data_IF_924986211828
#
_entry.id   IF_924986211828
#
_cell.length_a   1.000
_cell.length_b   1.000
_cell.length_c   1.000
_cell.angle_alpha   90.00
_cell.angle_beta   90.00
_cell.angle_gamma   90.00
#
_symmetry.space_group_name_H-M   'P 1'
#
loop_
_entity.id
_entity.type
_entity.pdbx_description
1 polymer ?
#
# COMPACT_ATOMS: atom_id res chain seq x y z
N UNK A 1 -25.19 19.75 -5.53
CA UNK A 1 -23.57 19.79 -5.87
C UNK A 1 -23.52 19.93 -4.06
N UNK A 2 -23.54 18.84 -3.54
CA UNK A 2 -22.77 18.69 -2.16
C UNK A 2 -21.25 18.32 -1.83
N UNK A 3 -21.01 19.65 -1.03
CA UNK A 3 -20.34 19.82 -0.35
C UNK A 3 -19.15 18.54 -0.61
N UNK A 4 -17.70 18.30 -1.73
CA UNK A 4 -17.11 17.21 -1.47
C UNK A 4 -16.00 17.58 -0.44
N UNK A 5 -16.22 16.28 0.53
CA UNK A 5 -14.97 16.31 2.12
C UNK A 5 -13.81 16.09 1.56
N UNK A 6 -12.41 16.98 1.53
CA UNK A 6 -11.18 16.72 1.15
C UNK A 6 -10.49 16.62 2.59
N UNK A 7 -9.30 16.06 2.66
CA UNK A 7 -8.35 15.61 3.48
C UNK A 7 -6.85 16.60 2.98
N UNK A 8 -6.19 17.21 3.23
CA UNK A 8 -5.15 17.95 2.90
C UNK A 8 -3.72 17.39 4.07
N UNK A 9 -3.06 16.44 3.43
CA UNK A 9 -2.13 15.80 4.21
C UNK A 9 -0.65 16.51 4.13
N UNK A 10 0.28 16.48 4.86
CA UNK A 10 1.05 16.92 4.89
C UNK A 10 2.08 15.40 4.43
N UNK A 11 3.50 15.90 3.14
CA UNK A 11 3.75 14.89 2.93
C UNK A 11 4.83 14.16 3.87
N UNK A 12 5.82 14.94 4.81
CA UNK A 12 6.54 14.25 5.80
C UNK A 12 6.34 15.17 7.01
N UNK A 13 6.79 14.14 8.25
CA UNK A 13 6.95 15.17 9.54
C UNK A 13 7.72 16.15 9.47
N UNK A 14 8.15 16.98 10.41
CA UNK A 14 8.90 18.57 9.94
C UNK A 14 10.00 18.37 10.02
N UNK A 15 10.85 16.94 11.25
CA UNK A 15 12.67 16.67 11.10
C UNK A 15 12.52 16.21 9.55
N UNK A 16 11.34 15.42 8.88
CA UNK A 16 12.24 14.52 7.47
C UNK A 16 12.38 16.13 6.51
N UNK A 17 11.40 16.98 6.47
CA UNK A 17 11.29 18.45 5.61
C UNK A 17 12.52 18.80 6.23
N UNK A 18 12.91 19.22 7.57
CA UNK A 18 13.63 19.81 7.59
C UNK A 18 15.19 19.06 7.19
N UNK A 19 15.41 17.95 7.28
CA UNK A 19 16.21 16.59 6.83
C UNK A 19 16.50 17.23 4.93
N UNK A 20 15.42 17.19 4.49
CA UNK A 20 15.57 17.28 3.05
C UNK A 20 16.07 18.83 2.45
N UNK A 21 15.38 19.57 3.50
CA UNK A 21 16.08 21.45 3.27
C UNK A 21 17.01 21.42 3.20
N UNK A 22 17.61 20.53 4.17
CA UNK A 22 19.56 20.70 4.46
C UNK A 22 19.97 19.99 3.71
N UNK A 23 19.40 18.85 3.01
CA UNK A 23 20.52 18.33 2.38
C UNK A 23 20.41 19.06 0.61
N UNK A 24 18.88 19.79 0.05
CA UNK A 24 18.96 20.78 -0.89
C UNK A 24 19.95 21.61 -0.76
N UNK A 25 19.83 22.65 0.18
CA UNK A 25 20.30 23.60 0.51
C UNK A 25 21.75 23.57 0.71
N UNK A 26 22.60 22.52 1.24
CA UNK A 26 23.96 22.11 1.72
C UNK A 26 24.76 21.39 0.38
N UNK A 27 24.08 21.26 -0.53
CA UNK A 27 24.47 20.70 -2.13
C UNK A 27 24.54 21.80 -2.86
N UNK A 28 25.67 21.66 -3.82
CA UNK A 28 25.63 23.35 -4.77
C UNK A 28 25.14 22.84 -5.64
N UNK A 29 24.27 21.60 -6.48
CA UNK A 29 24.17 21.02 -7.24
C UNK A 29 22.06 21.68 -7.16
N UNK A 30 21.96 20.91 -6.29
CA UNK A 30 20.03 21.34 -6.00
C UNK A 30 19.86 22.62 -5.00
N UNK A 31 21.20 23.68 -5.19
CA UNK A 31 21.20 25.06 -4.55
C UNK A 31 20.01 26.18 -4.81
N UNK A 32 19.67 25.79 -5.91
CA UNK A 32 18.78 26.52 -6.39
C UNK A 32 17.33 26.27 -6.37
N UNK A 33 16.97 25.20 -5.65
CA UNK A 33 15.68 24.85 -4.71
C UNK A 33 15.73 25.24 -3.75
N UNK A 34 16.79 25.47 -2.92
CA UNK A 34 16.73 25.85 -1.26
C UNK A 34 15.83 27.20 -0.86
N UNK A 35 15.12 26.67 -0.02
CA UNK A 35 14.20 27.89 0.06
C UNK A 35 14.93 29.15 0.97
N UNK A 36 15.96 28.99 1.28
CA UNK A 36 17.33 30.13 2.58
C UNK A 36 18.00 31.12 1.43
N UNK A 37 18.01 30.26 0.15
CA UNK A 37 18.78 31.32 -0.98
C UNK A 37 17.48 32.66 -1.09
N UNK A 38 17.93 33.50 -0.46
CA UNK A 38 16.80 35.27 -0.56
C UNK A 38 18.01 35.78 -1.85
N UNK A 39 19.03 35.34 -2.31
CA UNK A 39 19.56 36.75 -2.62
C UNK A 39 20.01 36.54 -4.25
N UNK A 40 19.05 35.39 -4.95
CA UNK A 40 18.86 35.27 -6.16
C UNK A 40 20.54 35.46 -6.95
N UNK A 41 21.40 35.33 -6.19
CA UNK A 41 23.19 35.25 -6.94
C UNK A 41 23.14 33.26 -7.61
N UNK A 42 22.47 31.96 -7.51
CA UNK A 42 22.72 31.31 -8.16
C UNK A 42 21.57 31.45 -9.32
N UNK A 43 20.51 32.41 -9.26
CA UNK A 43 19.18 31.96 -10.60
C UNK A 43 19.94 32.00 -11.58
N UNK A 44 21.10 32.42 -12.01
CA UNK A 44 22.20 32.40 -13.47
C UNK A 44 22.80 31.84 -13.60
N UNK A 45 23.10 30.48 -12.74
CA UNK A 45 23.84 29.23 -13.22
C UNK A 45 22.97 28.32 -13.51
N UNK A 46 22.91 28.52 -14.90
CA UNK A 46 22.06 26.86 -15.32
C UNK A 46 22.98 25.82 -15.67
N UNK A 47 23.06 25.19 -14.04
CA UNK A 47 23.28 24.08 -14.21
C UNK A 47 21.90 23.29 -14.44
N UNK A 48 21.92 22.71 -16.25
CA UNK A 48 21.12 21.76 -16.42
C UNK A 48 21.04 20.61 -16.15
N UNK A 49 20.18 20.67 -14.48
CA UNK A 49 20.22 19.62 -13.73
C UNK A 49 19.37 18.50 -14.46
N UNK A 50 20.06 17.21 -14.52
CA UNK A 50 19.18 16.05 -14.87
C UNK A 50 18.36 15.60 -13.90
N UNK A 51 16.85 15.95 -14.08
CA UNK A 51 16.31 15.30 -12.91
C UNK A 51 15.95 14.04 -13.04
N UNK A 52 15.75 13.68 -14.07
CA UNK A 52 15.91 11.58 -14.65
C UNK A 52 16.60 11.08 -14.12
N UNK A 53 17.85 11.53 -14.34
CA UNK A 53 18.79 10.68 -13.58
C UNK A 53 18.71 10.37 -12.13
N UNK A 54 18.59 11.72 -11.62
CA UNK A 54 18.08 11.54 -10.05
C UNK A 54 16.37 11.08 -9.65
N UNK A 55 15.76 11.41 -10.01
CA UNK A 55 14.38 10.56 -10.16
C UNK A 55 14.76 8.62 -10.52
N UNK A 56 15.56 8.23 -11.47
CA UNK A 56 15.90 6.99 -11.17
C UNK A 56 17.03 6.31 -10.15
N UNK A 57 17.83 7.37 -9.32
CA UNK A 57 18.50 7.13 -8.53
C UNK A 57 17.52 7.07 -6.56
N UNK A 58 16.38 7.60 -7.59
CA UNK A 58 15.79 8.33 -5.89
C UNK A 58 14.58 6.65 -5.82
N UNK A 59 14.67 6.31 -6.54
CA UNK A 59 13.72 4.93 -6.70
C UNK A 59 14.87 3.72 -6.18
N UNK A 60 14.50 3.57 -5.20
CA UNK A 60 15.13 2.47 -4.47
C UNK A 60 14.95 0.94 -4.79
N UNK A 61 16.34 0.65 -5.30
CA UNK A 61 16.23 -1.15 -5.27
C UNK A 61 16.99 -1.73 -4.17
N UNK A 62 17.15 -1.33 -3.41
CA UNK A 62 18.19 -1.45 -1.94
C UNK A 62 17.19 -1.58 -1.15
N UNK A 63 16.95 -2.89 -0.23
CA UNK A 63 16.10 -3.44 0.36
C UNK A 63 16.85 -3.72 1.88
N UNK A 64 18.14 -3.33 1.91
CA UNK A 64 18.65 -3.50 3.13
C UNK A 64 18.70 -2.47 4.52
N UNK A 65 17.94 -1.49 4.16
CA UNK A 65 17.74 0.09 5.57
C UNK A 65 16.15 -0.12 5.47
N UNK A 66 15.83 -0.49 6.41
CA UNK A 66 14.17 0.47 6.94
C UNK A 66 14.10 1.02 6.46
N UNK A 67 14.97 2.23 6.25
CA UNK A 67 14.82 4.03 6.60
C UNK A 67 14.97 4.46 5.31
N UNK A 68 14.11 3.45 4.34
CA UNK A 68 14.15 3.96 2.60
C UNK A 68 12.57 4.48 3.01
N UNK A 69 12.34 5.80 2.56
CA UNK A 69 11.89 6.67 2.39
C UNK A 69 11.54 7.15 0.82
N UNK A 70 10.81 6.41 -0.24
CA UNK A 70 10.82 6.51 -1.40
C UNK A 70 10.20 5.53 -2.25
N UNK A 71 9.70 5.57 -3.47
CA UNK A 71 9.37 4.80 -4.43
C UNK A 71 10.09 3.54 -4.82
N UNK A 72 9.55 2.23 -4.58
CA UNK A 72 10.45 1.08 -4.48
C UNK A 72 9.51 0.35 -5.59
N UNK A 73 10.63 0.00 -6.29
CA UNK A 73 10.53 -1.00 -8.02
C UNK A 73 11.18 -2.11 -7.70
N UNK A 74 10.55 -3.26 -8.16
CA UNK A 74 11.26 -4.42 -8.12
C UNK A 74 10.72 -5.59 -8.93
N UNK A 75 11.85 -6.59 -9.73
CA UNK A 75 13.32 -6.79 -9.19
C UNK A 75 14.04 -5.51 -9.61
N UNK A 76 13.70 -4.77 -10.80
CA UNK A 76 14.65 -3.90 -11.35
C UNK A 76 13.56 -2.87 -11.51
N UNK A 77 14.52 -1.47 -12.09
CA UNK A 77 13.82 -0.27 -12.57
C UNK A 77 14.15 0.08 -13.85
N UNK A 78 14.68 -1.22 -14.60
CA UNK A 78 14.50 -1.26 -16.02
C UNK A 78 13.12 -0.24 -16.88
N UNK A 79 12.13 -0.46 -16.21
CA UNK A 79 10.95 -0.31 -16.83
C UNK A 79 10.04 1.27 -15.92
N UNK A 80 10.84 1.90 -15.49
CA UNK A 80 10.24 2.96 -14.29
C UNK A 80 9.78 3.59 -15.26
N UNK A 81 10.51 3.89 -16.53
CA UNK A 81 9.56 4.66 -17.15
C UNK A 81 8.12 4.23 -18.11
N UNK A 82 7.64 3.26 -17.51
CA UNK A 82 6.75 2.54 -17.60
C UNK A 82 5.45 3.21 -16.82
N UNK A 83 5.73 3.15 -15.50
CA UNK A 83 5.34 3.73 -14.55
C UNK A 83 5.04 5.12 -14.10
N UNK A 84 6.20 5.54 -14.20
CA UNK A 84 6.76 7.21 -14.36
C UNK A 84 6.71 7.53 -15.73
N UNK A 85 5.98 7.99 -16.28
CA UNK A 85 5.28 7.91 -17.66
C UNK A 85 4.88 9.11 -17.69
N UNK A 86 4.95 9.96 -18.84
CA UNK A 86 4.68 11.19 -19.56
C UNK A 86 3.05 11.90 -18.53
N UNK A 87 2.00 11.00 -18.49
CA UNK A 87 1.02 11.53 -17.72
C UNK A 87 0.83 11.50 -15.98
N UNK A 88 2.03 10.61 -15.53
CA UNK A 88 2.45 11.04 -14.23
C UNK A 88 3.38 12.08 -14.08
N UNK A 89 4.35 12.57 -14.93
CA UNK A 89 5.33 13.97 -15.05
C UNK A 89 4.40 14.82 -15.11
N UNK A 90 3.07 14.75 -15.93
CA UNK A 90 2.74 16.01 -16.23
C UNK A 90 1.52 16.26 -14.76
N UNK A 91 1.30 15.22 -14.24
CA UNK A 91 1.04 15.75 -13.10
C UNK A 91 1.36 16.56 -11.93
N UNK A 92 2.97 16.13 -12.11
CA UNK A 92 3.63 17.34 -11.15
C UNK A 92 4.21 18.68 -11.90
N UNK A 93 4.06 18.38 -13.17
CA UNK A 93 4.10 19.90 -13.93
C UNK A 93 5.64 19.58 -14.34
N UNK A 94 6.92 19.35 -13.82
CA UNK A 94 8.05 19.34 -13.94
C UNK A 94 8.92 17.84 -13.48
N UNK A 95 10.00 17.63 -13.76
CA UNK A 95 10.75 16.60 -13.37
C UNK A 95 11.62 16.90 -11.71
N UNK A 96 11.63 18.09 -11.75
CA UNK A 96 12.17 18.29 -10.48
C UNK A 96 11.29 18.20 -9.42
N UNK A 97 9.93 18.93 -9.38
CA UNK A 97 8.83 18.38 -8.45
C UNK A 97 8.69 16.52 -8.08
N UNK A 98 8.49 16.33 -9.20
CA UNK A 98 8.67 14.85 -9.36
C UNK A 98 9.74 14.08 -8.07
N UNK A 99 10.91 14.36 -8.51
CA UNK A 99 11.84 14.02 -7.91
C UNK A 99 11.86 14.39 -6.26
N UNK A 100 11.22 15.66 -6.26
CA UNK A 100 10.91 16.18 -4.55
C UNK A 100 9.85 15.08 -4.23
N UNK A 101 8.78 14.75 -5.01
CA UNK A 101 7.69 13.78 -4.29
C UNK A 101 8.56 12.24 -4.10
N UNK A 102 8.67 12.15 -5.00
CA UNK A 102 9.55 10.82 -4.88
C UNK A 102 10.83 10.76 -3.18
N UNK A 103 11.29 11.43 -3.22
CA UNK A 103 12.33 11.75 -2.12
C UNK A 103 11.84 12.00 -0.44
N UNK A 104 10.65 12.61 -0.57
CA UNK A 104 9.73 13.34 0.15
C UNK A 104 8.83 11.88 0.83
N UNK A 105 8.27 11.60 -0.33
CA UNK A 105 7.11 10.40 0.03
C UNK A 105 6.29 9.97 -1.07
N UNK A 106 5.88 8.86 -1.18
CA UNK A 106 5.65 8.27 -2.68
C UNK A 106 4.40 7.91 -2.81
N UNK A 107 3.42 8.55 -1.72
CA UNK A 107 2.14 8.40 -1.84
C UNK A 107 1.38 9.48 -3.05
N UNK A 108 1.61 10.57 -3.24
CA UNK A 108 1.29 11.22 -4.29
C UNK A 108 1.50 10.23 -5.71
N UNK A 109 2.45 10.21 -5.94
CA UNK A 109 2.88 8.89 -7.24
C UNK A 109 2.01 7.87 -6.88
N UNK A 110 2.10 6.84 -6.31
CA UNK A 110 0.71 6.08 -6.21
C UNK A 110 -0.34 6.21 -6.18
N UNK A 111 -1.26 7.07 -5.80
CA UNK A 111 -2.64 7.57 -6.03
C UNK A 111 -2.78 8.08 -7.39
N UNK A 112 -1.67 8.27 -8.34
CA UNK A 112 -1.81 8.68 -9.45
C UNK A 112 -1.81 7.42 -10.17
N UNK A 113 -1.19 6.30 -9.83
CA UNK A 113 -0.77 5.40 -10.94
C UNK A 113 -1.97 4.21 -10.51
N UNK A 114 -2.71 4.33 -8.98
CA UNK A 114 -3.65 3.51 -8.54
C UNK A 114 -4.79 4.23 -8.27
N UNK A 115 -5.81 5.45 -9.75
CA UNK A 115 -6.42 6.17 -9.66
C UNK A 115 -7.43 5.40 -8.94
N UNK A 116 -8.38 5.96 -8.09
CA UNK A 116 -9.62 5.22 -7.62
C UNK A 116 -10.63 5.64 -8.59
N UNK A 117 -10.63 6.55 -9.58
CA UNK A 117 -11.20 6.66 -10.90
C UNK A 117 -11.24 5.41 -11.75
N UNK A 118 -10.38 4.46 -11.43
CA UNK A 118 -10.08 2.99 -12.39
C UNK A 118 -10.70 1.81 -11.32
N UNK A 119 -11.28 2.42 -10.11
CA UNK A 119 -11.70 1.30 -9.13
C UNK A 119 -10.60 0.33 -8.29
N UNK A 120 -9.64 1.50 -8.10
CA UNK A 120 -8.45 0.96 -6.82
C UNK A 120 -9.45 1.34 -5.76
N UNK A 121 -8.86 0.53 -4.56
CA UNK A 121 -9.27 0.82 -3.21
C UNK A 121 -8.64 1.58 -2.40
N UNK A 122 -7.97 3.01 -3.11
CA UNK A 122 -7.47 4.20 -3.02
C UNK A 122 -8.68 5.32 -2.35
N UNK A 123 -7.94 6.11 -1.98
CA UNK A 123 -8.86 8.06 -2.37
C UNK A 123 -8.40 8.75 -3.41
N UNK A 124 -9.17 8.88 -3.38
CA UNK A 124 -9.56 9.96 -5.24
C UNK A 124 -8.18 11.24 -4.79
N UNK A 125 -7.16 11.41 -5.36
CA UNK A 125 -6.25 12.04 -5.49
C UNK A 125 -6.77 13.08 -6.27
N UNK A 126 -6.64 14.67 -5.97
CA UNK A 126 -6.94 15.88 -6.16
C UNK A 126 -5.45 16.57 -6.84
N UNK A 127 -4.46 16.39 -6.06
CA UNK A 127 -3.43 17.37 -6.39
C UNK A 127 -2.69 17.40 -5.60
N UNK A 128 -1.33 17.89 -5.65
CA UNK A 128 -0.44 18.39 -4.83
C UNK A 128 0.15 20.00 -5.17
N UNK A 129 0.73 20.87 -3.91
CA UNK A 129 1.47 21.71 -3.80
C UNK A 129 2.28 22.05 -3.05
N UNK A 130 3.06 22.11 -3.44
CA UNK A 130 4.57 21.72 -2.51
C UNK A 130 4.86 20.87 -1.48
N UNK A 131 4.05 20.59 -0.40
CA UNK A 131 4.61 20.00 0.88
C UNK A 131 3.26 19.19 1.37
N UNK A 132 2.05 19.43 0.50
CA UNK A 132 1.27 18.89 1.11
C UNK A 132 0.17 18.34 -0.28
N UNK A 133 -0.32 17.22 -0.66
CA UNK A 133 -1.37 16.73 -0.91
C UNK A 133 -2.84 17.00 -0.70
N UNK A 134 -3.13 16.33 -2.21
CA UNK A 134 -5.23 17.34 -1.54
C UNK A 134 -5.70 15.64 -2.06
N UNK A 135 -6.85 14.80 -1.32
CA UNK A 135 -7.48 14.10 -1.68
C UNK A 135 -8.75 13.69 -0.83
N UNK A 136 -9.62 12.80 -1.60
CA UNK A 136 -11.24 12.33 -0.73
C UNK A 136 -10.79 12.33 1.01
N UNK A 137 -11.79 12.99 1.32
CA UNK A 137 -12.53 12.29 2.58
C UNK A 137 -12.70 10.96 2.10
N UNK A 138 -13.01 10.03 2.47
CA UNK A 138 -13.21 8.43 2.09
C UNK A 138 -14.45 8.25 3.46
N UNK A 139 -13.90 8.36 4.39
CA UNK A 139 -14.40 8.26 5.80
C UNK A 139 -13.95 7.97 7.26
N UNK A 140 -14.48 7.11 8.10
CA UNK A 140 -14.01 6.73 9.67
C UNK A 140 -12.93 5.29 9.29
N UNK A 141 -12.11 5.25 9.74
CA UNK A 141 -11.18 4.07 9.89
C UNK A 141 -11.70 2.93 10.66
N UNK A 142 -11.29 1.74 10.30
CA UNK A 142 -11.84 0.55 10.39
C UNK A 142 -11.97 0.18 11.84
N UNK A 143 -10.75 0.67 12.35
CA UNK A 143 -10.94 0.48 13.91
C UNK A 143 -12.43 0.72 14.73
N UNK A 144 -13.05 1.48 14.39
CA UNK A 144 -14.26 2.11 14.28
C UNK A 144 -15.68 1.48 14.15
N UNK A 145 -14.91 -0.30 13.09
CA UNK A 145 -16.20 -1.35 12.85
C UNK A 145 -16.04 -2.30 13.32
N UNK A 146 -15.06 -2.36 14.71
CA UNK A 146 -15.35 -3.56 14.81
C UNK A 146 -16.48 -4.34 16.39
N UNK A 147 -17.03 -2.88 16.72
CA UNK A 147 -18.54 -3.59 17.23
C UNK A 147 -19.52 -3.42 16.19
N UNK A 148 -19.81 -3.01 15.25
CA UNK A 148 -20.49 -3.23 14.29
C UNK A 148 -21.49 -4.68 14.37
N UNK A 149 -22.44 -4.73 14.10
CA UNK A 149 -23.52 -6.15 13.68
C UNK A 149 -22.19 -7.08 12.58
N UNK A 150 -21.77 -8.38 12.99
CA UNK A 150 -21.10 -9.18 12.24
C UNK A 150 -21.40 -9.15 10.83
N UNK A 151 -22.98 -9.22 10.05
CA UNK A 151 -23.03 -9.35 8.29
C UNK A 151 -22.48 -8.01 8.09
N UNK A 152 -22.51 -6.52 8.88
CA UNK A 152 -21.65 -5.58 8.57
C UNK A 152 -19.82 -5.58 8.05
N UNK A 153 -19.80 -5.91 9.33
CA UNK A 153 -18.44 -6.84 8.89
C UNK A 153 -17.95 -7.64 8.00
N UNK A 154 -18.67 -8.71 7.83
CA UNK A 154 -18.46 -9.91 7.19
C UNK A 154 -18.66 -8.94 5.09
N UNK A 155 -19.25 -8.31 5.21
CA UNK A 155 -19.93 -7.08 3.55
C UNK A 155 -18.16 -5.88 3.57
N UNK A 156 -18.16 -5.91 4.90
CA UNK A 156 -16.58 -4.85 4.82
C UNK A 156 -15.27 -6.25 4.58
N UNK A 157 -15.32 -7.27 5.19
CA UNK A 157 -14.34 -7.94 4.75
C UNK A 157 -14.34 -8.62 3.84
N UNK A 158 -15.68 -8.98 2.93
CA UNK A 158 -15.26 -9.01 0.86
C UNK A 158 -14.76 -8.05 0.41
N UNK A 159 -14.86 -7.17 0.62
CA UNK A 159 -14.39 -6.03 0.02
C UNK A 159 -12.38 -5.83 0.27
N UNK A 160 -12.48 -6.24 1.76
CA UNK A 160 -10.83 -6.35 2.25
C UNK A 160 -10.05 -7.23 1.46
N UNK A 161 -10.79 -8.72 1.15
CA UNK A 161 -10.09 -9.19 0.44
C UNK A 161 -10.64 -9.41 -1.04
N UNK A 162 -11.20 -8.15 -1.68
CA UNK A 162 -11.45 -7.99 -3.02
C UNK A 162 -10.08 -7.34 -3.70
N UNK A 163 -9.85 -6.09 -2.03
CA UNK A 163 -8.67 -4.95 -2.13
C UNK A 163 -7.59 -5.75 -2.06
N UNK A 164 -6.97 -6.83 -1.44
CA UNK A 164 -6.14 -7.64 -1.53
C UNK A 164 -5.78 -8.40 -2.78
N UNK A 165 -7.14 -8.75 -3.61
CA UNK A 165 -6.99 -9.36 -5.04
C UNK A 165 -6.51 -8.52 -6.04
N UNK A 166 -6.75 -7.08 -5.93
CA UNK A 166 -6.73 -6.21 -6.90
C UNK A 166 -5.51 -5.39 -6.77
N UNK A 167 -5.10 -5.49 -5.32
CA UNK A 167 -3.45 -5.00 -5.13
C UNK A 167 -2.36 -6.17 -5.55
N UNK A 168 -2.75 -7.30 -5.91
CA UNK A 168 -1.94 -8.49 -5.88
C UNK A 168 -2.01 -8.83 -7.54
N UNK A 169 -3.04 -8.88 -8.19
CA UNK A 169 -3.27 -9.16 -9.70
C UNK A 169 -4.51 -8.38 -10.38
N UNK A 170 -4.83 -6.89 -10.11
CA UNK A 170 -5.46 -6.03 -10.20
C UNK A 170 -5.11 -5.45 -11.92
N UNK A 171 -3.52 -4.95 -11.74
CA UNK A 171 -2.80 -4.93 -12.89
C UNK A 171 -2.30 -5.98 -14.22
N UNK A 172 -2.16 -6.19 -15.04
CA UNK A 172 -1.13 -7.51 -16.05
C UNK A 172 0.00 -7.31 -15.76
N UNK A 173 0.73 -6.35 -15.60
CA UNK A 173 1.97 -6.31 -15.13
C UNK A 173 3.00 -5.97 -14.44
N UNK A 174 1.89 -5.27 -13.36
CA UNK A 174 2.75 -5.25 -11.41
C UNK A 174 1.59 -5.81 -10.69
N UNK A 175 2.08 -5.85 -9.89
CA UNK A 175 1.63 -6.44 -8.15
C UNK A 175 2.10 -4.88 -7.23
N UNK A 176 1.00 -4.91 -6.20
CA UNK A 176 1.38 -3.58 -5.46
C UNK A 176 0.89 -3.72 -3.82
N UNK A 177 2.32 -4.18 -3.14
CA UNK A 177 2.13 -5.01 -2.11
C UNK A 177 2.52 -3.72 -0.98
N UNK A 178 1.28 -3.74 -0.02
CA UNK A 178 1.11 -3.09 0.89
C UNK A 178 1.96 -3.54 2.46
N UNK A 179 2.55 -2.75 3.04
CA UNK A 179 3.85 -2.48 4.03
C UNK A 179 3.18 -2.21 5.24
N UNK A 180 2.25 -0.93 5.57
CA UNK A 180 1.33 -0.51 6.97
C UNK A 180 0.44 -1.09 6.70
N UNK A 181 -0.27 -2.21 6.54
CA UNK A 181 -1.55 -2.30 6.75
C UNK A 181 -2.12 -2.54 8.32
N UNK A 182 -2.52 -1.10 8.93
CA UNK A 182 -3.30 -1.47 10.07
C UNK A 182 -5.02 -0.72 9.90
N UNK A 183 -5.78 -1.37 10.83
CA UNK A 183 -7.20 -1.36 10.75
C UNK A 183 -7.29 0.65 11.07
N UNK A 184 -5.61 1.18 11.60
CA UNK A 184 -6.31 2.66 11.14
C UNK A 184 -5.77 3.45 10.25
N UNK A 185 -4.95 2.56 9.23
CA UNK A 185 -4.59 2.75 7.65
C UNK A 185 -5.50 2.14 6.36
N UNK A 186 -6.62 2.06 6.99
CA UNK A 186 -7.71 1.35 6.25
C UNK A 186 -9.38 2.50 7.35
N UNK A 187 -9.81 3.65 5.70
CA UNK A 187 -11.46 4.38 6.05
C UNK A 187 -12.12 3.18 5.54
N UNK A 188 -13.46 3.67 5.58
CA UNK A 188 -14.49 2.67 5.20
C UNK A 188 -15.56 3.79 4.84
N UNK A 189 -15.64 3.60 3.38
CA UNK A 189 -16.66 4.46 2.74
C UNK A 189 -18.27 4.58 2.91
N UNK A 190 -19.27 5.41 2.91
CA UNK A 190 -20.52 5.28 3.16
C UNK A 190 -21.32 4.29 2.24
N UNK A 191 -20.95 3.14 1.66
CA UNK A 191 -21.19 1.88 1.46
C UNK A 191 -20.12 0.53 1.76
N UNK A 192 -19.84 0.98 2.69
CA UNK A 192 -18.97 -0.30 3.46
C UNK A 192 -17.48 -0.69 2.54
N UNK A 193 -17.02 0.01 1.95
CA UNK A 193 -16.32 -0.68 0.71
C UNK A 193 -15.00 0.53 1.90
N UNK A 194 -14.01 -0.49 1.87
CA UNK A 194 -12.52 -0.04 2.81
C UNK A 194 -11.33 0.26 1.54
N UNK A 195 -10.77 1.81 2.18
CA UNK A 195 -9.82 2.51 0.74
C UNK A 195 -8.54 2.34 2.12
N UNK A 196 -7.44 2.32 1.03
CA UNK A 196 -6.28 2.23 2.21
C UNK A 196 -6.01 3.61 1.84
N UNK A 197 -5.77 4.29 3.20
CA UNK A 197 -5.43 5.69 3.21
C UNK A 197 -3.66 6.26 3.18
N UNK A 198 -3.15 4.96 4.02
CA UNK A 198 -1.53 5.59 4.25
C UNK A 198 -1.14 4.64 2.59
N UNK A 199 -0.18 5.26 1.99
CA UNK A 199 0.27 4.60 0.72
C UNK A 199 1.96 5.22 0.29
N UNK A 200 2.46 5.61 1.56
CA UNK A 200 3.77 5.83 1.95
C UNK A 200 4.96 4.76 1.61
N UNK A 201 4.24 3.78 1.73
CA UNK A 201 5.37 2.28 1.85
C UNK A 201 4.91 1.65 0.94
N UNK A 202 5.07 1.38 -0.19
CA UNK A 202 4.21 -0.14 -1.31
C UNK A 202 5.83 -0.24 -1.77
N UNK A 203 5.84 -1.37 -2.34
CA UNK A 203 6.30 -1.97 -3.25
C UNK A 203 5.82 -2.16 -4.12
N UNK A 204 6.45 -1.77 -5.67
CA UNK A 204 5.43 -1.87 -6.98
C UNK A 204 6.32 -3.32 -7.58
N UNK A 205 5.81 -4.19 -7.97
CA UNK A 205 6.93 -5.47 -8.19
C UNK A 205 6.16 -5.78 -9.66
N UNK A 206 7.54 -6.01 -10.35
CA UNK A 206 7.20 -6.31 -12.46
C UNK A 206 7.09 -7.28 -11.81
N UNK A 207 6.08 -8.30 -12.48
CA UNK A 207 5.38 -9.35 -12.87
C UNK A 207 6.62 -10.44 -13.77
N UNK A 208 7.00 -9.57 -15.24
CA UNK A 208 7.15 -9.73 -16.22
C UNK A 208 8.87 -9.00 -16.55
N UNK A 209 9.52 -9.02 -15.63
CA UNK A 209 10.93 -8.68 -15.81
C UNK A 209 11.56 -10.03 -16.20
N UNK A 210 12.68 -9.59 -17.09
CA UNK A 210 13.39 -10.39 -17.76
C UNK A 210 15.00 -10.61 -16.87
N UNK A 211 14.90 -9.69 -16.07
CA UNK A 211 16.07 -10.11 -14.96
C UNK A 211 16.13 -11.51 -13.96
N UNK A 212 15.12 -12.23 -14.23
CA UNK A 212 14.72 -13.26 -13.52
C UNK A 212 15.10 -14.67 -13.92
N UNK A 213 16.16 -14.95 -14.75
CA UNK A 213 16.82 -16.09 -15.20
C UNK A 213 17.49 -16.51 -14.22
N UNK A 214 18.00 -15.43 -13.37
CA UNK A 214 19.16 -15.67 -12.42
C UNK A 214 18.55 -15.76 -11.10
N UNK A 215 17.32 -15.92 -10.75
CA UNK A 215 16.42 -15.99 -9.28
C UNK A 215 15.90 -17.39 -9.27
N UNK A 216 16.48 -18.45 -8.42
CA UNK A 216 15.68 -19.10 -8.24
C UNK A 216 14.57 -20.18 -7.94
N UNK A 217 14.08 -19.15 -6.99
CA UNK A 217 12.39 -19.37 -6.96
C UNK A 217 11.49 -18.19 -7.54
N UNK A 218 11.67 -17.82 -8.77
CA UNK A 218 11.15 -16.57 -9.32
C UNK A 218 9.46 -17.05 -9.23
N UNK A 219 9.25 -17.95 -10.05
CA UNK A 219 7.76 -19.04 -10.22
C UNK A 219 7.36 -19.57 -8.89
N UNK A 220 8.01 -19.79 -7.75
CA UNK A 220 7.23 -20.12 -6.71
C UNK A 220 6.34 -18.98 -6.24
N UNK A 221 5.54 -19.52 -5.84
CA UNK A 221 4.86 -18.42 -4.71
C UNK A 221 5.39 -17.61 -3.64
N UNK A 222 5.70 -16.89 -2.88
CA UNK A 222 6.47 -16.33 -2.15
C UNK A 222 5.16 -16.38 -0.82
N UNK A 223 5.45 -16.90 0.52
CA UNK A 223 4.25 -17.18 1.41
C UNK A 223 4.91 -15.92 2.58
N UNK A 224 4.12 -15.27 2.70
CA UNK A 224 5.07 -14.07 4.16
C UNK A 224 4.59 -15.01 5.21
N UNK A 225 5.72 -15.01 5.77
CA UNK A 225 5.43 -15.96 7.38
C UNK A 225 6.03 -14.69 8.94
N UNK A 226 5.00 -14.91 9.42
CA UNK A 226 5.92 -14.12 10.50
C UNK A 226 7.38 -14.35 11.27
N UNK A 227 6.87 -15.63 11.72
CA UNK A 227 8.22 -16.55 12.03
C UNK A 227 8.54 -16.04 13.17
N UNK A 228 8.36 -14.93 13.36
CA UNK A 228 8.36 -14.68 15.28
C UNK A 228 6.71 -13.53 15.52
N UNK A 229 6.89 -14.95 17.19
CA UNK A 229 5.60 -13.98 17.90
C UNK A 229 5.91 -12.86 18.56
N UNK A 230 5.85 -11.94 17.35
CA UNK A 230 6.12 -10.43 18.26
C UNK A 230 4.85 -10.16 18.04
N UNK A 231 4.42 -9.36 19.01
CA UNK A 231 3.27 -8.32 19.36
C UNK A 231 3.63 -6.95 18.40
N UNK A 232 2.48 -7.00 17.59
CA UNK A 232 2.79 -5.44 16.12
C UNK A 232 3.49 -5.42 15.72
N UNK A 233 4.76 -6.68 15.34
CA UNK A 233 5.32 -6.53 14.44
C UNK A 233 4.85 -6.61 12.47
N UNK A 234 4.75 -5.46 11.68
CA UNK A 234 4.64 -5.72 10.25
C UNK A 234 5.91 -6.46 10.02
N UNK A 235 5.80 -7.52 9.66
CA UNK A 235 6.85 -8.76 8.70
C UNK A 235 6.56 -8.96 7.47
N UNK A 236 7.49 -8.04 7.15
CA UNK A 236 7.51 -8.29 5.74
C UNK A 236 8.89 -8.43 5.23
N UNK A 237 9.26 -9.28 4.57
CA UNK A 237 10.82 -8.88 3.90
C UNK A 237 10.73 -8.26 2.26
N UNK A 238 11.21 -7.27 1.69
CA UNK A 238 11.08 -6.59 0.52
C UNK A 238 12.35 -7.75 0.05
N UNK A 239 12.96 -8.04 0.13
CA UNK A 239 13.99 -9.18 -1.10
C UNK A 239 13.36 -10.32 -1.25
N UNK A 240 12.61 -11.14 -0.02
CA UNK A 240 11.64 -12.55 -0.32
C UNK A 240 10.47 -12.18 -1.29
N UNK A 241 9.94 -10.92 -1.15
CA UNK A 241 9.02 -10.64 -1.88
C UNK A 241 9.08 -10.54 -3.54
N UNK A 242 10.29 -9.51 -3.14
CA UNK A 242 11.36 -9.13 -4.88
C UNK A 242 11.83 -10.30 -5.24
N UNK A 243 11.85 -11.37 -4.62
CA UNK A 243 12.76 -12.17 -5.78
C UNK A 243 11.75 -13.37 -5.93
N UNK A 244 10.46 -13.36 -5.80
CA UNK A 244 9.01 -14.38 -6.69
C UNK A 244 8.08 -13.07 -7.72
N UNK A 245 7.91 -13.83 -8.16
CA UNK A 245 7.14 -13.09 -9.13
C UNK A 245 5.37 -13.01 -8.53
N UNK A 246 5.06 -14.19 -7.92
CA UNK A 246 3.75 -13.31 -6.85
C UNK A 246 4.25 -13.54 -5.43
N UNK A 247 3.59 -12.89 -4.36
CA UNK A 247 3.59 -12.95 -3.09
C UNK A 247 1.98 -12.92 -2.45
N UNK A 248 1.80 -13.38 -1.27
CA UNK A 248 0.52 -13.81 -0.61
C UNK A 248 0.27 -12.64 0.39
N UNK A 249 1.50 -11.71 0.05
CA UNK A 249 1.50 -10.55 0.91
C UNK A 249 0.32 -9.39 1.56
N UNK A 250 -0.35 -9.08 0.29
CA UNK A 250 -1.99 -8.59 0.46
C UNK A 250 -2.73 -9.47 1.41
N UNK A 251 -2.58 -10.70 0.93
CA UNK A 251 -3.97 -11.64 1.83
C UNK A 251 -3.38 -11.73 2.77
N UNK A 252 -1.88 -11.85 3.27
CA UNK A 252 -1.71 -12.10 4.34
C UNK A 252 -1.85 -10.85 5.59
N UNK A 253 -1.59 -9.69 5.28
CA UNK A 253 -1.63 -8.57 5.68
C UNK A 253 -3.16 -8.82 5.92
N UNK A 254 -3.80 -8.62 4.82
CA UNK A 254 -5.57 -8.50 5.39
C UNK A 254 -6.40 -10.22 6.40
N UNK A 255 -6.07 -11.09 5.75
CA UNK A 255 -6.39 -12.57 6.34
C UNK A 255 -5.71 -12.32 8.05
N UNK A 256 -4.46 -12.61 8.31
CA UNK A 256 -3.97 -12.25 9.41
C UNK A 256 -3.83 -11.28 10.40
N UNK A 257 -3.91 -10.08 9.79
CA UNK A 257 -3.38 -8.47 10.64
C UNK A 257 -4.82 -8.18 11.01
N UNK A 258 -5.44 -8.09 10.07
CA UNK A 258 -7.20 -7.50 10.00
C UNK A 258 -8.10 -8.83 10.94
N UNK A 259 -8.69 -9.62 9.49
CA UNK A 259 -9.73 -10.35 9.81
C UNK A 259 -9.31 -11.71 10.81
N UNK A 260 -8.68 -12.24 11.45
CA UNK A 260 -8.14 -13.41 12.09
C UNK A 260 -7.52 -13.00 13.65
N UNK A 261 -6.91 -11.93 13.41
CA UNK A 261 -5.78 -11.11 14.32
C UNK A 261 -5.92 -12.08 15.70
N UNK A 262 -5.02 -12.88 16.13
CA UNK A 262 -4.11 -14.00 16.99
C UNK A 262 -4.65 -12.90 18.86
N UNK A 263 -4.87 -13.74 19.57
CA UNK A 263 -5.13 -13.49 21.37
C UNK A 263 -3.65 -13.49 21.56
N UNK A 264 -3.20 -12.00 22.20
CA UNK A 264 -1.93 -12.07 23.18
C UNK A 264 -2.84 -12.28 24.45
N UNK A 265 -2.08 -13.21 25.43
CA UNK A 265 -1.85 -13.50 26.70
C UNK A 265 -2.99 -12.51 28.08
N UNK A 266 -2.63 -11.23 27.34
CA UNK A 266 -2.70 -9.99 28.08
C UNK A 266 -4.35 -8.71 27.79
N UNK A 267 -4.47 -9.35 26.25
CA UNK A 267 -4.92 -8.11 26.12
C UNK A 267 -6.14 -8.95 24.99
N UNK A 268 -7.22 -8.54 25.40
CA UNK A 268 -8.17 -8.56 24.28
C UNK A 268 -8.13 -8.42 23.12
N UNK A 269 -7.60 -8.76 21.91
CA UNK A 269 -7.35 -8.48 20.70
C UNK A 269 -8.72 -9.35 19.78
N UNK A 270 -9.72 -8.69 19.56
CA UNK A 270 -10.20 -9.43 18.65
C UNK A 270 -9.91 -9.33 16.86
N UNK A 271 -10.02 -10.01 16.13
CA UNK A 271 -10.12 -10.46 14.76
C UNK A 271 -10.93 -9.58 14.49
N UNK A 272 -11.17 -8.81 13.23
CA UNK A 272 -12.72 -8.59 12.76
C UNK A 272 -13.48 -9.03 12.15
N UNK A 273 -13.06 -10.31 12.09
CA UNK A 273 -14.22 -11.80 11.55
C UNK A 273 -14.92 -12.58 13.09
N UNK A 274 -13.91 -11.71 14.56
CA UNK A 274 -14.04 -12.74 15.39
C UNK A 274 -16.20 -12.60 15.88
N UNK A 275 -16.34 -13.32 16.62
CA UNK A 275 -17.55 -13.91 17.47
C UNK A 275 -18.61 -13.86 15.93
N UNK A 276 -18.26 -15.01 15.32
CA UNK A 276 -18.95 -15.24 14.31
C UNK A 276 -20.48 -15.93 15.07
N UNK A 277 -21.77 -15.78 14.41
CA UNK A 277 -23.01 -15.97 15.03
C UNK A 277 -23.25 -17.71 15.05
N UNK A 278 -23.70 -18.56 16.01
CA UNK A 278 -24.14 -19.49 15.73
C UNK A 278 -25.06 -20.58 14.89
N UNK A 279 -25.71 -19.51 14.32
CA UNK A 279 -26.70 -19.76 12.80
C UNK A 279 -25.88 -19.93 11.86
N UNK A 280 -24.77 -18.85 11.53
CA UNK A 280 -24.15 -18.54 10.47
C UNK A 280 -23.14 -19.61 10.73
N UNK A 281 -22.37 -20.55 11.57
CA UNK A 281 -21.50 -21.38 11.63
C UNK A 281 -22.06 -22.96 11.20
N UNK A 282 -23.75 -22.70 11.86
CA UNK A 282 -24.07 -24.53 11.26
C UNK A 282 -24.69 -24.32 9.93
N UNK A 283 -25.11 -23.39 9.36
CA UNK A 283 -24.94 -23.38 7.90
C UNK A 283 -24.10 -23.11 7.28
N UNK A 284 -22.92 -22.61 7.31
CA UNK A 284 -21.71 -22.43 6.41
C UNK A 284 -20.25 -22.82 7.56
N UNK A 285 -20.38 -24.16 7.71
CA UNK A 285 -19.47 -25.40 8.45
C UNK A 285 -17.80 -24.62 8.38
N UNK A 286 -17.42 -24.39 6.77
CA UNK A 286 -16.17 -24.22 6.03
C UNK A 286 -15.81 -22.68 6.39
N UNK A 287 -16.52 -21.95 7.02
CA UNK A 287 -16.09 -20.63 7.04
C UNK A 287 -15.37 -20.60 8.11
N UNK A 288 -14.83 -20.83 9.37
CA UNK A 288 -14.29 -20.88 10.05
C UNK A 288 -12.59 -21.76 9.62
N UNK A 289 -12.86 -22.79 8.91
CA UNK A 289 -11.71 -23.35 8.38
C UNK A 289 -11.19 -22.33 7.45
N UNK A 290 -11.59 -21.85 6.37
CA UNK A 290 -11.46 -21.12 5.26
C UNK A 290 -10.59 -19.79 6.28
N UNK A 291 -11.53 -18.84 7.42
CA UNK A 291 -10.40 -18.13 7.90
C UNK A 291 -8.94 -18.17 8.41
N UNK A 292 -9.07 -19.19 9.10
CA UNK A 292 -7.87 -19.79 9.86
C UNK A 292 -7.16 -20.34 8.40
N UNK A 293 -7.35 -21.02 7.40
CA UNK A 293 -6.24 -21.53 6.21
C UNK A 293 -6.00 -20.06 5.63
N UNK A 294 -6.93 -18.96 5.34
CA UNK A 294 -6.24 -17.70 5.05
C UNK A 294 -5.24 -17.02 5.62
N UNK A 295 -5.42 -16.67 7.39
CA UNK A 295 -4.61 -16.42 8.31
C UNK A 295 -3.35 -17.13 8.22
N UNK A 296 -3.36 -18.22 8.60
CA UNK A 296 -2.23 -19.40 8.84
C UNK A 296 -2.74 -20.34 7.86
N UNK A 297 -2.14 -20.12 6.68
CA UNK A 297 -2.26 -21.28 5.35
C UNK A 297 -1.04 -22.87 5.71
N UNK A 298 -1.92 -23.90 5.45
CA UNK A 298 -1.23 -25.19 5.88
C UNK A 298 -1.24 -26.02 4.64
N UNK A 299 0.03 -26.53 4.32
CA UNK A 299 0.60 -27.01 3.05
C UNK A 299 -0.30 -27.26 1.83
N UNK A 300 -1.45 -27.87 2.22
CA UNK A 300 -2.55 -28.49 1.27
C UNK A 300 -2.95 -27.18 -0.18
N UNK A 301 -3.33 -25.97 1.23
CA UNK A 301 -3.97 -24.46 0.14
C UNK A 301 -3.07 -23.13 0.57
N UNK A 302 -3.18 -22.54 -0.17
CA UNK A 302 -2.45 -21.37 -0.43
C UNK A 302 -2.91 -20.29 0.10
N UNK A 303 -2.48 -19.69 0.98
CA UNK A 303 -3.33 -18.08 1.37
C UNK A 303 -4.31 -17.59 0.45
N UNK A 304 -3.51 -17.52 -0.60
CA UNK A 304 -4.41 -16.66 -1.94
C UNK A 304 -5.94 -17.42 -2.15
N UNK A 305 -5.79 -18.46 -2.72
CA UNK A 305 -6.75 -19.77 -2.10
C UNK A 305 -7.81 -19.94 -1.86
N UNK A 306 -7.44 -19.68 -0.36
CA UNK A 306 -8.34 -19.80 1.10
C UNK A 306 -9.01 -18.41 1.26
N UNK A 307 -8.06 -17.45 0.53
CA UNK A 307 -8.48 -15.74 0.69
C UNK A 307 -9.77 -15.68 -0.26
N UNK A 308 -9.63 -16.52 -1.27
CA UNK A 308 -10.85 -16.32 -2.70
C UNK A 308 -11.59 -17.28 -2.34
N UNK A 309 -11.87 -18.18 -1.33
CA UNK A 309 -12.89 -19.22 -0.77
C UNK A 309 -13.46 -18.23 -0.01
N UNK A 310 -13.03 -18.11 1.39
CA UNK A 310 -13.34 -17.20 2.44
C UNK A 310 -14.24 -16.28 2.05
N UNK A 311 -13.65 -15.31 0.56
CA UNK A 311 -14.49 -14.14 0.35
C UNK A 311 -15.95 -14.54 -0.40
N UNK A 312 -15.87 -16.26 -0.81
CA UNK A 312 -17.06 -16.78 -1.58
C UNK A 312 -17.97 -17.26 -0.61
N UNK A 313 -17.57 -17.25 0.39
CA UNK A 313 -18.40 -18.11 1.81
C UNK A 313 -19.16 -16.46 2.38
N UNK A 314 -18.05 -15.05 2.32
CA UNK A 314 -18.74 -14.57 3.10
C UNK A 314 -20.25 -13.82 1.91
N UNK A 315 -19.59 -13.73 0.68
CA UNK A 315 -20.39 -12.97 -0.09
C UNK A 315 -21.75 -13.56 -0.19
N UNK A 316 -21.76 -14.69 -0.40
CA UNK A 316 -23.17 -15.94 0.13
C UNK A 316 -23.90 -15.30 1.05
N UNK A 317 -23.39 -15.57 2.23
CA UNK A 317 -23.92 -15.14 3.62
C UNK A 317 -24.64 -13.84 3.47
N UNK A 318 -23.79 -12.51 3.34
CA UNK A 318 -24.69 -11.00 2.60
C UNK A 318 -25.58 -11.08 1.93
N UNK A 319 -24.98 -11.96 0.90
CA UNK A 319 -26.25 -11.74 0.03
C UNK A 319 -27.64 -12.42 -0.14
N UNK A 320 -27.37 -13.51 1.04
CA UNK A 320 -28.73 -14.54 1.59
C UNK A 320 -29.13 -13.49 2.39
N UNK A 321 -28.83 -12.87 3.38
CA UNK A 321 -29.43 -11.39 4.37
C UNK A 321 -29.80 -9.97 3.83
N UNK A 322 -29.68 -9.70 2.65
CA UNK A 322 -30.47 -8.40 1.90
C UNK A 322 -31.38 -8.79 1.34
#
# INVERSE_FOLDING_TARGET
MGEAKIVVKKLAHDIELELFDNMICDDIEFHQLCWRNKNNIYKDSHNNINYNSHIKSAVSLNFSNDNTNGLILCPTTKHLENIINQSVINNFNDTANLWTIIKINAEPIILTILSSDDGWPVPKYYGACGRIIIESYVGLPLTLYYNEPWLRRAEIAVYLLEAAQMFTFGDDDYAFYLTDISADNIAIDNYDKPKFVDLENIFILNKNSMATDQMENWYDLHVSDSGIECENCFVFSPRDICSHRISDHNYYAICQQILYFRKSKSSMSEGFLDNIPDNILKEYSELEIMLSECAIPTIEESRISAGDKLQKILRKIVGKEK
#
